data_IF_063319163717
#
_entry.id   IF_063319163717
#
_cell.length_a   1.000
_cell.length_b   1.000
_cell.length_c   1.000
_cell.angle_alpha   90.00
_cell.angle_beta   90.00
_cell.angle_gamma   90.00
#
_symmetry.space_group_name_H-M   'P 1'
#
loop_
_entity.id
_entity.type
_entity.pdbx_description
1 polymer ?
#
# COMPACT_ATOMS: atom_id res chain seq x y z
N UNK A 1 18.84 -13.27 24.46
CA UNK A 1 18.28 -12.28 24.85
C UNK A 1 17.80 -11.36 24.18
N UNK A 2 16.87 -10.38 24.49
CA UNK A 2 16.38 -9.20 23.75
C UNK A 2 14.99 -9.84 22.81
N UNK A 3 14.00 -9.56 23.23
CA UNK A 3 12.82 -10.04 22.84
C UNK A 3 12.60 -9.18 21.85
N UNK A 4 12.30 -8.54 20.62
CA UNK A 4 12.40 -7.40 20.22
C UNK A 4 10.34 -6.69 20.17
N UNK A 5 10.86 -5.90 21.20
CA UNK A 5 9.36 -5.13 21.19
C UNK A 5 8.66 -5.15 20.49
N UNK A 6 7.52 -5.89 20.57
CA UNK A 6 6.06 -6.22 19.47
C UNK A 6 5.88 -4.51 19.97
N UNK A 7 5.48 -3.95 18.72
CA UNK A 7 4.70 -2.74 17.99
C UNK A 7 4.45 -2.02 19.05
N UNK A 8 4.32 -0.68 18.20
CA UNK A 8 3.88 0.39 19.37
C UNK A 8 2.38 0.29 19.64
N UNK A 9 2.26 -0.34 20.75
CA UNK A 9 0.59 -0.19 21.23
C UNK A 9 0.13 0.61 22.09
N UNK A 10 -1.21 0.58 22.44
CA UNK A 10 -2.20 1.81 23.24
C UNK A 10 -2.33 1.28 24.00
N UNK A 11 -1.58 1.81 25.40
CA UNK A 11 -1.30 1.49 26.79
C UNK A 11 -2.52 1.42 27.49
N UNK A 12 -3.64 1.85 26.87
CA UNK A 12 -4.99 2.08 27.52
C UNK A 12 -5.69 0.53 26.64
N UNK A 13 -6.08 -0.11 25.88
CA UNK A 13 -6.87 -0.79 25.85
C UNK A 13 -5.86 -2.32 24.88
N UNK A 14 -4.53 -2.22 24.72
CA UNK A 14 -3.64 -3.10 24.30
C UNK A 14 -3.58 -3.07 22.56
N UNK A 15 -4.54 -2.53 21.99
CA UNK A 15 -4.69 -2.09 20.50
C UNK A 15 -3.62 -1.41 19.82
N UNK A 16 -3.40 -1.50 18.30
CA UNK A 16 -2.43 -0.40 17.87
C UNK A 16 -3.16 0.98 17.88
N UNK A 17 -1.92 1.61 17.81
CA UNK A 17 -2.00 2.70 17.99
C UNK A 17 -2.53 3.42 16.70
N UNK A 18 -3.96 4.26 16.64
CA UNK A 18 -4.32 4.77 15.59
C UNK A 18 -3.22 5.57 14.43
N UNK A 19 -2.46 6.45 15.16
CA UNK A 19 -1.28 7.08 14.68
C UNK A 19 -0.49 6.75 13.59
N UNK A 20 -0.14 5.15 14.11
CA UNK A 20 0.74 4.52 13.04
C UNK A 20 0.09 3.87 12.28
N UNK A 21 -1.57 3.88 11.74
CA UNK A 21 -1.98 3.31 10.96
C UNK A 21 -1.80 5.00 9.60
N UNK A 22 -1.40 4.14 8.50
CA UNK A 22 -1.73 5.61 7.31
C UNK A 22 -2.49 4.68 6.19
N UNK A 23 -3.47 5.26 6.26
CA UNK A 23 -4.68 4.54 4.93
C UNK A 23 -4.69 5.36 4.12
N UNK A 24 -4.53 5.65 2.79
CA UNK A 24 -4.84 6.65 1.84
C UNK A 24 -6.16 6.93 1.17
N UNK A 25 -6.79 7.38 0.77
CA UNK A 25 -8.10 7.19 0.06
C UNK A 25 -7.81 7.60 -1.79
N UNK A 26 -7.89 6.27 -2.44
CA UNK A 26 -7.97 6.36 -4.35
C UNK A 26 -9.17 6.06 -4.56
N UNK A 27 -8.91 6.17 -5.78
CA UNK A 27 -10.50 5.93 -6.42
C UNK A 27 -9.76 4.78 -7.47
N UNK A 28 -11.11 3.21 -6.99
CA UNK A 28 -10.73 2.41 -7.88
C UNK A 28 -11.75 2.28 -8.63
N UNK A 29 -11.67 1.90 -9.65
CA UNK A 29 -12.88 1.74 -10.40
C UNK A 29 -13.80 2.70 -10.13
N UNK A 30 -13.75 4.46 -10.27
CA UNK A 30 -14.25 5.33 -9.60
C UNK A 30 -14.77 5.22 -8.06
N UNK A 31 -14.76 4.18 -7.51
CA UNK A 31 -14.66 3.80 -5.80
C UNK A 31 -13.91 4.52 -5.12
N UNK A 32 -14.04 5.15 -3.99
CA UNK A 32 -13.52 5.55 -2.66
C UNK A 32 -12.45 4.44 -1.66
N UNK A 33 -11.16 3.80 -2.46
CA UNK A 33 -10.78 2.95 -1.43
C UNK A 33 -9.81 3.15 -0.86
N UNK A 34 -10.02 2.85 0.69
CA UNK A 34 -8.66 2.87 1.76
C UNK A 34 -7.52 1.80 1.47
N UNK A 35 -6.50 2.37 1.14
CA UNK A 35 -5.41 1.57 0.77
C UNK A 35 -4.60 1.60 2.12
N UNK A 36 -3.89 1.20 2.98
CA UNK A 36 -2.85 0.66 3.83
C UNK A 36 -1.79 0.92 3.31
N UNK A 37 -0.62 1.38 3.76
CA UNK A 37 0.84 1.88 3.97
C UNK A 37 1.21 2.31 1.82
N UNK A 38 -0.10 2.78 1.77
CA UNK A 38 0.06 3.23 0.10
C UNK A 38 1.75 4.22 -0.02
N UNK A 39 1.74 4.92 0.41
CA UNK A 39 2.76 5.68 0.74
C UNK A 39 4.19 4.89 0.82
N UNK A 40 4.55 3.59 1.53
CA UNK A 40 5.40 2.76 2.14
C UNK A 40 5.40 2.37 0.47
N UNK A 41 4.47 1.58 0.26
CA UNK A 41 4.42 0.88 -1.32
C UNK A 41 5.36 1.70 -2.52
N UNK A 42 4.78 2.27 -2.77
CA UNK A 42 5.32 3.53 -3.86
C UNK A 42 6.41 3.72 -3.52
N UNK A 43 7.03 4.08 -2.57
CA UNK A 43 8.63 4.72 -2.40
C UNK A 43 9.37 3.12 -2.54
N UNK A 44 8.94 2.25 -1.46
CA UNK A 44 9.27 0.82 -1.67
C UNK A 44 9.25 0.38 -3.25
N UNK A 45 8.60 0.65 -4.31
CA UNK A 45 8.66 0.25 -5.55
C UNK A 45 9.85 1.24 -6.51
N UNK A 46 9.77 2.73 -6.12
CA UNK A 46 10.60 3.15 -6.91
C UNK A 46 11.86 2.70 -6.63
N UNK A 47 12.25 2.71 -5.60
CA UNK A 47 13.56 2.22 -4.98
C UNK A 47 14.12 1.12 -5.56
N UNK A 48 13.11 0.32 -6.50
CA UNK A 48 14.16 -0.85 -7.53
C UNK A 48 14.29 -0.91 -8.32
N UNK A 49 13.68 1.16 -9.31
CA UNK A 49 14.15 1.56 -10.31
C UNK A 49 13.50 0.38 -11.53
N UNK A 50 12.86 -0.32 -11.65
CA UNK A 50 11.98 -1.16 -12.42
C UNK A 50 11.66 -0.33 -13.68
N UNK A 51 12.01 -0.69 -15.12
CA UNK A 51 12.19 -0.06 -16.31
C UNK A 51 10.94 0.21 -16.90
N UNK A 52 10.19 -1.17 -16.90
CA UNK A 52 8.62 -0.85 -17.56
C UNK A 52 7.29 -0.91 -16.85
N UNK A 53 6.40 0.11 -17.30
CA UNK A 53 5.16 -0.03 -16.41
C UNK A 53 4.46 -1.27 -16.10
N UNK A 54 4.81 -2.61 -17.07
CA UNK A 54 4.06 -3.54 -16.24
C UNK A 54 4.95 -4.39 -15.09
N UNK A 55 6.26 -4.74 -14.92
CA UNK A 55 7.26 -4.93 -13.64
C UNK A 55 6.65 -4.03 -12.91
N UNK A 56 6.47 -2.77 -12.88
CA UNK A 56 5.77 -1.72 -11.65
C UNK A 56 4.75 -2.04 -11.20
N UNK A 57 4.24 -1.93 -12.26
CA UNK A 57 2.61 -2.51 -11.93
C UNK A 57 2.16 -4.07 -10.81
N UNK A 58 2.93 -5.05 -11.65
CA UNK A 58 2.74 -6.34 -10.89
C UNK A 58 3.36 -6.03 -9.75
N UNK A 59 4.64 -5.50 -9.26
CA UNK A 59 5.03 -4.98 -8.02
C UNK A 59 4.08 -4.02 -6.77
N UNK A 60 3.48 -3.28 -7.46
CA UNK A 60 2.56 -2.48 -6.35
C UNK A 60 1.78 -3.46 -6.23
N UNK A 61 1.02 -4.16 -7.39
CA UNK A 61 0.01 -5.42 -6.92
C UNK A 61 0.18 -6.23 -5.84
N UNK A 62 1.73 -6.82 -5.90
CA UNK A 62 1.99 -7.89 -4.76
C UNK A 62 2.52 -6.95 -3.66
N UNK A 63 2.95 -5.81 -3.56
CA UNK A 63 3.48 -5.21 -2.35
C UNK A 63 1.59 -4.74 -1.74
N UNK A 64 0.71 -4.38 -2.36
CA UNK A 64 -0.71 -3.93 -1.87
C UNK A 64 -1.24 -5.25 -1.44
N UNK A 65 -1.21 -6.23 -1.90
CA UNK A 65 -1.95 -7.37 -1.63
C UNK A 65 -1.92 -7.76 -0.21
N UNK A 66 -0.10 -7.42 0.07
CA UNK A 66 0.54 -8.18 1.15
C UNK A 66 0.07 -7.78 2.37
N UNK A 67 -0.74 -5.84 2.25
CA UNK A 67 -1.03 -5.41 3.54
C UNK A 67 -2.38 -5.17 3.52
N UNK A 68 -3.31 -5.37 2.01
CA UNK A 68 -4.63 -5.05 1.36
C UNK A 68 -5.67 -6.36 0.98
N UNK A 69 -6.89 -6.22 1.05
CA UNK A 69 -7.46 -7.65 0.31
C UNK A 69 -7.30 -6.66 -1.00
N UNK A 70 -7.29 -7.78 -2.43
CA UNK A 70 -7.44 -7.36 -3.74
C UNK A 70 -8.98 -8.33 -3.75
N UNK A 71 -9.78 -8.36 -4.49
CA UNK A 71 -11.13 -9.17 -5.41
C UNK A 71 -10.16 -9.56 -6.39
N UNK A 72 -9.75 -10.68 -6.83
CA UNK A 72 -9.48 -10.92 -8.02
C UNK A 72 -10.31 -10.73 -9.11
N UNK A 73 -11.44 -10.47 -9.18
CA UNK A 73 -12.19 -9.85 -10.39
C UNK A 73 -11.98 -8.56 -10.28
N UNK A 74 -11.24 -7.64 -9.40
CA UNK A 74 -10.83 -6.18 -9.54
C UNK A 74 -9.55 -5.90 -9.74
N UNK A 75 -8.02 -7.19 -10.01
CA UNK A 75 -7.20 -6.78 -9.73
C UNK A 75 -6.31 -5.75 -10.99
N UNK A 76 -7.12 -5.78 -11.53
CA UNK A 76 -6.98 -5.07 -13.11
C UNK A 76 -7.47 -3.60 -12.57
N UNK A 77 -8.05 -3.70 -12.22
CA UNK A 77 -8.58 -1.65 -11.55
C UNK A 77 -7.72 -1.38 -10.85
N UNK A 78 -7.54 -2.55 -9.78
CA UNK A 78 -6.72 -1.86 -8.72
C UNK A 78 -4.92 -1.30 -9.63
N UNK A 79 -4.65 -2.36 -10.10
CA UNK A 79 -3.47 -2.22 -11.01
C UNK A 79 -3.12 -0.66 -11.85
N UNK A 80 -4.69 -0.52 -12.47
CA UNK A 80 -4.65 1.14 -13.02
C UNK A 80 -4.56 1.85 -12.27
N UNK A 81 -5.29 2.06 -10.66
CA UNK A 81 -5.20 2.99 -9.93
C UNK A 81 -4.04 3.31 -8.95
N UNK A 82 -3.77 2.04 -8.95
CA UNK A 82 -1.71 2.07 -8.15
C UNK A 82 -0.90 2.45 -8.88
N UNK A 83 -1.10 2.19 -10.54
CA UNK A 83 -0.23 2.94 -11.50
C UNK A 83 -0.71 4.83 -11.60
N UNK A 84 -1.94 4.75 -11.49
CA UNK A 84 -2.04 6.96 -11.45
C UNK A 84 -1.30 7.26 -10.16
N UNK A 85 -1.31 6.59 -9.15
CA UNK A 85 -0.78 7.09 -7.85
C UNK A 85 0.87 6.66 -7.65
N UNK A 86 1.31 5.72 -8.29
CA UNK A 86 2.61 5.97 -8.53
C UNK A 86 3.10 6.70 -9.44
N UNK A 87 2.61 7.44 -10.82
CA UNK A 87 2.58 8.41 -11.29
C UNK A 87 2.77 9.37 -11.05
N UNK A 88 1.40 10.27 -10.20
CA UNK A 88 1.67 11.03 -10.01
C UNK A 88 2.58 11.60 -8.24
N UNK A 89 3.26 10.24 -7.85
CA UNK A 89 4.16 10.93 -7.05
C UNK A 89 5.54 10.44 -7.63
N UNK A 90 5.81 10.56 -8.58
CA UNK A 90 7.16 11.23 -9.44
C UNK A 90 6.96 12.97 -9.78
N UNK A 91 5.64 13.60 -10.49
CA UNK A 91 5.38 14.86 -10.53
C UNK A 91 5.98 15.38 -8.78
#
# INVERSE_FOLDING_TARGET
>A
MAGAKEGDYCTVCGGIKPEAIKIRTILVDGKATGINQLEVIIDGVRKLSLKDDAAIRAELLRRTGAFNYIPTKKKEAYGDALMQEYKAALE
#
